data_IF_935019224180
#
_entry.id   IF_935019224180
#
_cell.length_a   1.000
_cell.length_b   1.000
_cell.length_c   1.000
_cell.angle_alpha   90.00
_cell.angle_beta   90.00
_cell.angle_gamma   90.00
#
_symmetry.space_group_name_H-M   'P 1'
#
loop_
_entity.id
_entity.type
_entity.pdbx_description
1 polymer ?
#
# COMPACT_ATOMS: atom_id res chain seq x y z
N UNK A 1 61.30 9.03 -9.74
CA UNK A 1 60.75 8.57 -9.12
C UNK A 1 60.25 8.66 -7.38
N UNK A 2 58.87 8.16 -7.58
CA UNK A 2 58.37 8.63 -6.20
C UNK A 2 57.94 9.60 -6.05
N UNK A 3 56.45 9.37 -5.67
CA UNK A 3 55.12 10.06 -4.92
C UNK A 3 54.14 8.71 -5.00
N UNK A 4 54.24 7.77 -4.32
CA UNK A 4 53.57 6.61 -3.79
C UNK A 4 52.62 7.39 -3.31
N UNK A 5 50.81 6.53 -2.70
CA UNK A 5 50.41 6.90 -2.16
C UNK A 5 49.46 7.79 -1.84
N UNK A 6 48.43 7.99 -2.07
CA UNK A 6 47.32 8.38 -0.91
C UNK A 6 45.54 8.70 -1.63
N UNK A 7 45.46 8.16 -2.68
CA UNK A 7 44.26 8.45 -3.05
C UNK A 7 43.13 6.69 -4.04
N UNK A 8 43.59 5.94 -3.02
CA UNK A 8 42.42 4.54 -3.28
C UNK A 8 41.60 4.15 -2.14
N UNK A 9 41.26 5.06 -1.29
CA UNK A 9 40.55 4.72 -0.30
C UNK A 9 39.09 5.99 0.11
N UNK A 10 38.74 5.60 -1.45
CA UNK A 10 36.84 6.55 -1.12
C UNK A 10 36.11 5.36 -2.56
N UNK A 11 36.53 4.05 -2.34
CA UNK A 11 35.72 3.60 -3.72
C UNK A 11 35.20 1.91 -2.58
N UNK A 12 34.53 2.37 -1.18
CA UNK A 12 33.54 1.30 -0.66
C UNK A 12 32.48 2.08 -1.13
N UNK A 13 31.61 2.64 -1.99
CA UNK A 13 30.43 2.23 -1.82
C UNK A 13 29.66 1.15 -1.46
N UNK A 14 29.34 1.27 -0.20
CA UNK A 14 28.61 -0.02 0.30
C UNK A 14 27.27 0.03 -0.29
N UNK A 15 27.27 -1.08 -1.33
CA UNK A 15 26.01 -1.48 -1.67
C UNK A 15 25.28 -1.87 -0.79
N UNK A 16 24.37 -1.06 -0.30
CA UNK A 16 23.27 -1.72 1.35
C UNK A 16 22.43 -2.02 -0.01
N UNK A 17 22.39 -3.35 -0.09
CA UNK A 17 21.32 -4.36 -1.04
C UNK A 17 20.16 -3.82 -0.08
N UNK A 18 19.05 -2.79 -0.51
CA UNK A 18 17.67 -2.51 0.19
C UNK A 18 16.84 -3.88 -0.21
N UNK A 19 16.85 -4.84 0.20
CA UNK A 19 16.15 -6.25 -0.28
C UNK A 19 14.95 -6.37 0.81
N UNK A 20 13.94 -5.39 0.45
CA UNK A 20 12.70 -4.99 0.97
C UNK A 20 12.05 -5.92 -0.51
N UNK A 21 12.34 -7.11 -0.33
CA UNK A 21 11.45 -8.23 -1.99
C UNK A 21 9.72 -8.60 -1.49
N UNK A 22 9.22 -7.76 -1.43
CA UNK A 22 7.73 -8.56 -1.59
C UNK A 22 7.10 -8.95 -2.04
N UNK A 23 6.12 -9.91 -1.86
CA UNK A 23 6.17 -11.55 -2.57
C UNK A 23 5.28 -10.74 -3.31
N UNK A 24 4.06 -9.44 -3.45
CA UNK A 24 3.28 -9.22 -3.93
C UNK A 24 3.05 -7.37 -3.56
N UNK A 25 3.54 -6.91 -4.79
CA UNK A 25 3.36 -5.23 -4.79
C UNK A 25 2.20 -4.69 -6.13
N UNK A 26 1.54 -4.52 -5.87
CA UNK A 26 0.34 -3.64 -6.91
C UNK A 26 0.03 -2.13 -6.72
N UNK A 27 0.11 -1.11 -7.46
CA UNK A 27 -0.52 -0.10 -7.31
C UNK A 27 -1.73 -0.07 -8.22
N UNK A 28 -2.28 1.01 -8.09
CA UNK A 28 -3.91 1.08 -9.17
C UNK A 28 -4.39 2.37 -9.18
N UNK A 29 -4.15 3.06 -10.07
CA UNK A 29 -4.89 4.27 -10.10
C UNK A 29 -5.74 4.25 -10.64
N UNK A 30 -6.61 5.51 -9.83
CA UNK A 30 -7.82 6.01 -9.55
C UNK A 30 -8.54 7.17 -10.67
N UNK A 31 -8.09 7.76 -10.74
CA UNK A 31 -7.86 9.32 -11.68
C UNK A 31 -8.70 9.94 -10.95
N UNK A 32 -8.70 10.17 -10.16
CA UNK A 32 -9.12 11.44 -9.44
C UNK A 32 -10.26 11.26 -8.90
N UNK A 33 -11.30 10.16 -9.35
CA UNK A 33 -12.36 9.69 -9.30
C UNK A 33 -12.65 8.31 -8.54
N UNK A 34 -13.13 8.12 -7.34
CA UNK A 34 -13.82 7.00 -6.82
C UNK A 34 -15.03 6.72 -6.55
N UNK A 35 -15.93 6.45 -7.01
CA UNK A 35 -17.07 5.88 -6.99
C UNK A 35 -17.52 5.25 -5.62
N UNK A 36 -18.38 5.25 -4.85
CA UNK A 36 -18.56 3.87 -4.20
C UNK A 36 -18.87 2.41 -4.81
N UNK A 37 -19.26 2.87 -6.04
CA UNK A 37 -19.61 1.49 -6.91
C UNK A 37 -18.54 0.59 -6.92
N UNK A 38 -17.25 1.84 -7.45
CA UNK A 38 -16.29 0.93 -8.45
C UNK A 38 -15.31 0.04 -7.00
N UNK A 39 -15.25 -0.62 -7.24
CA UNK A 39 -14.14 -2.10 -6.54
C UNK A 39 -13.14 -2.05 -7.18
N UNK A 40 -11.60 -2.00 -6.35
CA UNK A 40 -10.50 -2.26 -6.82
C UNK A 40 -10.02 -3.63 -6.18
N UNK A 41 -10.21 -4.47 -7.39
CA UNK A 41 -9.56 -6.08 -7.11
C UNK A 41 -8.45 -6.13 -7.69
N UNK A 42 -7.68 -6.78 -6.57
CA UNK A 42 -5.69 -7.27 -6.35
C UNK A 42 -6.23 -8.60 -6.46
N UNK A 43 -5.14 -8.94 -7.28
CA UNK A 43 -5.33 -10.36 -7.64
C UNK A 43 -3.73 -10.82 -7.52
N UNK A 44 -3.23 -11.91 -6.37
CA UNK A 44 -2.09 -12.87 -6.20
C UNK A 44 -2.55 -13.88 -5.74
N UNK A 45 -1.30 -14.70 -5.90
CA UNK A 45 -0.48 -16.32 -5.77
C UNK A 45 0.25 -16.22 -4.19
N UNK A 46 -0.60 -16.76 -3.42
CA UNK A 46 0.47 -16.99 -2.40
C UNK A 46 0.94 -19.05 -2.45
N UNK A 47 2.64 -18.85 -2.77
CA UNK A 47 2.97 -19.70 -2.57
C UNK A 47 3.50 -20.35 -1.74
N UNK A 48 3.88 -19.55 -0.43
CA UNK A 48 3.80 -20.52 1.12
C UNK A 48 3.11 -20.12 2.16
N UNK A 49 1.79 -20.84 2.38
CA UNK A 49 0.98 -20.41 3.23
C UNK A 49 1.06 -20.73 4.19
N UNK A 50 2.07 -21.51 4.92
CA UNK A 50 2.66 -22.02 5.72
C UNK A 50 3.65 -20.28 6.87
N UNK A 51 3.75 -19.77 5.98
CA UNK A 51 4.77 -18.20 6.12
C UNK A 51 3.72 -17.27 6.46
N UNK A 52 3.44 -16.64 7.79
CA UNK A 52 2.74 -15.42 8.14
C UNK A 52 2.95 -13.88 7.16
N UNK A 53 2.41 -13.62 6.69
CA UNK A 53 3.01 -12.87 5.50
C UNK A 53 2.35 -11.46 6.26
N UNK A 54 2.67 -9.68 6.36
CA UNK A 54 2.22 -8.74 6.47
C UNK A 54 1.37 -8.48 5.11
N UNK A 55 0.11 -8.00 4.93
CA UNK A 55 -0.80 -6.99 3.99
C UNK A 55 -0.63 -5.85 4.03
N UNK A 56 0.25 -4.88 3.95
CA UNK A 56 -0.34 -3.35 3.55
C UNK A 56 -0.58 -2.71 2.49
N UNK A 57 -1.35 -1.61 2.57
CA UNK A 57 -2.00 -0.05 1.71
C UNK A 57 -1.57 0.62 1.64
N UNK A 58 -1.22 0.90 0.35
CA UNK A 58 -0.33 2.03 0.23
C UNK A 58 -1.43 3.19 -0.48
N UNK A 59 -1.85 4.40 0.37
CA UNK A 59 -2.74 5.11 -0.31
C UNK A 59 -2.12 6.42 -0.51
N UNK A 60 -2.41 7.31 -1.97
CA UNK A 60 -1.77 8.48 -2.58
C UNK A 60 -3.11 9.12 -2.61
N UNK A 61 -3.32 10.70 -1.57
CA UNK A 61 -4.07 11.12 -2.08
C UNK A 61 -3.05 13.13 -2.60
N UNK A 62 -4.10 14.02 -3.07
CA UNK A 62 -3.87 15.08 -3.36
C UNK A 62 -4.76 15.84 -2.73
N UNK A 63 -4.27 17.61 -2.95
CA UNK A 63 -5.07 19.03 -1.93
C UNK A 63 -6.83 18.35 -2.12
N UNK A 64 -6.81 17.63 -3.26
CA UNK A 64 -8.35 17.72 -3.65
C UNK A 64 -9.38 16.73 -2.77
N UNK A 65 -8.20 16.16 -2.06
CA UNK A 65 -8.90 14.84 -0.72
C UNK A 65 -9.25 16.08 0.47
N UNK A 66 -10.42 15.82 0.56
CA UNK A 66 -11.37 16.95 1.68
C UNK A 66 -11.56 16.70 3.18
N UNK A 67 -10.63 15.28 3.43
CA UNK A 67 -11.33 14.45 4.73
C UNK A 67 -9.71 14.37 5.43
N UNK A 68 -9.49 14.10 6.72
CA UNK A 68 -8.71 13.81 7.25
C UNK A 68 -8.64 11.98 7.51
N UNK A 69 -9.62 11.23 6.96
CA UNK A 69 -9.34 10.18 7.08
C UNK A 69 -10.45 9.19 5.68
N UNK A 70 -10.17 8.43 5.80
CA UNK A 70 -10.41 7.22 4.82
C UNK A 70 -11.10 5.96 5.21
N UNK A 71 -12.27 5.54 5.06
CA UNK A 71 -12.95 4.75 5.21
C UNK A 71 -13.02 3.59 3.93
N UNK A 72 -12.75 2.36 4.41
CA UNK A 72 -12.80 0.94 3.74
C UNK A 72 -13.17 0.00 3.75
N UNK A 73 -14.06 -0.76 2.61
CA UNK A 73 -14.81 -2.42 2.87
C UNK A 73 -13.59 -3.10 2.35
N UNK A 74 -13.08 -4.02 3.20
CA UNK A 74 -12.01 -4.66 2.94
C UNK A 74 -13.27 -6.31 2.65
N UNK A 75 -12.51 -6.85 0.98
CA UNK A 75 -12.95 -8.39 1.09
C UNK A 75 -12.08 -9.45 0.41
N UNK A 76 -11.79 -10.26 1.41
CA UNK A 76 -10.33 -11.25 0.81
C UNK A 76 -11.33 -12.80 0.55
N UNK A 77 -10.71 -12.95 -0.56
CA UNK A 77 -11.28 -14.24 -1.55
C UNK A 77 -10.18 -15.36 -1.57
N UNK A 78 -10.77 -16.23 -1.12
CA UNK A 78 -9.91 -17.66 -1.46
C UNK A 78 -10.89 -18.52 -2.50
N UNK A 79 -10.16 -17.93 -4.16
CA UNK A 79 -10.94 -18.47 -4.91
C UNK A 79 -12.57 -17.96 -4.93
N UNK A 80 -13.69 -18.51 -4.66
CA UNK A 80 -14.68 -18.11 -4.97
C UNK A 80 -15.46 -17.57 -3.13
N UNK A 81 -14.81 -18.02 -2.16
CA UNK A 81 -14.93 -18.29 -0.94
C UNK A 81 -14.53 -16.91 -0.06
N UNK A 82 -15.41 -16.24 0.36
CA UNK A 82 -14.97 -15.33 1.44
C UNK A 82 -14.34 -15.68 3.11
N UNK A 83 -13.12 -15.33 2.62
CA UNK A 83 -12.05 -15.07 3.94
C UNK A 83 -12.06 -14.04 5.13
N UNK A 84 -11.72 -12.92 5.05
CA UNK A 84 -11.89 -12.33 5.38
C UNK A 84 -12.92 -10.98 4.97
N UNK A 85 -13.66 -10.74 5.64
CA UNK A 85 -14.47 -8.80 5.59
C UNK A 85 -14.34 -7.96 6.80
N UNK A 86 -13.92 -7.17 6.43
CA UNK A 86 -13.31 -6.18 7.01
C UNK A 86 -13.95 -4.52 6.83
N UNK A 87 -13.87 -3.94 7.73
CA UNK A 87 -14.10 -1.75 7.73
C UNK A 87 -12.81 -1.35 8.42
N UNK A 88 -12.36 -0.82 7.72
CA UNK A 88 -11.53 0.10 8.03
C UNK A 88 -11.31 1.74 8.24
N UNK A 89 -10.55 2.32 9.00
CA UNK A 89 -10.33 3.75 8.95
C UNK A 89 -9.64 4.27 9.37
N UNK A 90 -8.76 4.63 8.19
CA UNK A 90 -7.34 5.30 8.19
C UNK A 90 -7.62 6.83 8.48
N UNK A 91 -6.39 7.46 9.14
CA UNK A 91 -6.08 8.82 9.02
C UNK A 91 -5.15 9.01 8.17
N UNK A 92 -5.40 10.19 7.13
CA UNK A 92 -4.33 10.30 6.31
C UNK A 92 -3.93 11.94 6.94
N UNK A 93 -4.65 12.71 7.30
CA UNK A 93 -4.49 14.11 7.92
C UNK A 93 -4.20 13.99 9.96
N UNK A 94 -3.60 14.85 10.03
CA UNK A 94 -3.68 15.30 11.75
C UNK A 94 -4.85 16.25 12.18
N UNK A 95 -4.95 16.93 13.15
CA UNK A 95 -6.12 17.91 13.50
C UNK A 95 -5.95 19.16 13.16
N UNK A 96 -4.69 18.90 12.39
CA UNK A 96 -4.75 20.70 12.28
C UNK A 96 -4.56 20.60 10.48
N UNK A 97 -5.07 19.46 9.76
CA UNK A 97 -5.56 19.40 8.12
C UNK A 97 -4.01 18.65 7.99
N UNK A 98 -2.62 18.70 7.97
CA UNK A 98 -1.38 18.47 7.81
C UNK A 98 -1.69 17.04 7.20
N UNK A 99 -1.44 16.71 6.09
CA UNK A 99 -0.81 15.16 5.43
C UNK A 99 0.00 14.45 6.24
N UNK A 100 -0.08 13.17 7.08
CA UNK A 100 0.53 12.05 7.49
C UNK A 100 1.65 11.62 6.71
N UNK A 101 1.06 11.56 5.26
CA UNK A 101 2.16 11.20 4.15
C UNK A 101 2.87 11.69 4.12
N UNK A 102 4.13 11.62 3.11
CA UNK A 102 5.16 11.81 2.62
C UNK A 102 5.07 12.13 1.41
N UNK A 103 5.87 12.83 0.31
CA UNK A 103 5.66 13.07 -1.37
C UNK A 103 6.15 14.54 -1.57
N UNK A 104 6.50 14.43 -3.03
CA UNK A 104 6.78 15.42 -3.92
C UNK A 104 5.59 16.10 -4.33
N UNK A 105 5.40 17.70 -4.13
CA UNK A 105 4.22 18.24 -4.77
C UNK A 105 3.19 18.07 -3.81
N UNK A 106 1.74 18.08 -4.87
CA UNK A 106 0.85 18.14 -3.97
C UNK A 106 0.62 16.71 -3.90
N UNK A 107 0.77 15.62 -4.27
CA UNK A 107 0.68 14.26 -3.82
C UNK A 107 1.46 13.71 -2.56
N UNK A 108 0.77 13.53 -1.52
CA UNK A 108 0.78 13.13 -0.27
C UNK A 108 0.90 11.24 -0.72
N UNK A 109 1.87 10.49 0.07
CA UNK A 109 1.81 9.02 0.13
C UNK A 109 1.84 8.71 1.43
N UNK A 110 1.37 7.30 2.18
CA UNK A 110 1.06 6.69 3.05
C UNK A 110 0.94 5.30 3.27
N UNK A 111 1.79 4.61 3.56
CA UNK A 111 1.66 3.44 4.27
C UNK A 111 0.63 3.23 5.34
N UNK A 112 -0.15 1.96 5.69
CA UNK A 112 -1.05 1.33 6.07
C UNK A 112 -0.86 -0.15 6.22
N UNK A 113 -0.99 -0.42 7.66
CA UNK A 113 -0.69 -1.88 7.87
C UNK A 113 -2.07 -2.32 8.13
N UNK A 114 -2.26 -3.34 7.02
CA UNK A 114 -3.61 -4.29 7.33
C UNK A 114 -3.83 -5.41 7.84
N UNK A 115 -3.24 -6.02 7.67
CA UNK A 115 -2.88 -7.11 8.61
C UNK A 115 -1.22 -7.40 9.05
N UNK A 116 -1.34 -7.53 9.98
CA UNK A 116 0.24 -8.71 10.83
C UNK A 116 0.16 -9.67 10.45
N UNK A 117 1.51 -10.52 10.68
CA UNK A 117 1.68 -11.90 10.47
C UNK A 117 0.59 -12.92 10.16
N UNK A 118 -0.46 -12.23 9.46
CA UNK A 118 -1.37 -13.11 8.85
C UNK A 118 -1.51 -14.39 7.84
N UNK A 119 -1.74 -15.27 8.08
CA UNK A 119 -1.66 -17.06 7.69
C UNK A 119 -2.74 -17.07 6.40
N UNK A 120 -2.44 -17.24 5.81
CA UNK A 120 -3.56 -17.91 4.61
C UNK A 120 -3.55 -19.19 4.59
N UNK A 121 -4.76 -19.83 4.21
CA UNK A 121 -5.34 -21.02 4.31
C UNK A 121 -4.71 -22.27 3.45
N UNK A 122 -4.33 -21.92 2.58
CA UNK A 122 -3.74 -22.48 1.32
C UNK A 122 -2.41 -22.16 0.25
N UNK A 123 -2.01 -22.58 -0.45
CA UNK A 123 -1.34 -22.07 -1.02
C UNK A 123 -2.25 -21.75 -2.43
N UNK A 124 -2.08 -20.66 -3.16
CA UNK A 124 -3.04 -20.23 -4.82
C UNK A 124 -3.61 -19.22 -4.83
N UNK A 125 -4.73 -18.62 -5.41
CA UNK A 125 -5.03 -17.82 -5.96
C UNK A 125 -6.28 -16.65 -4.97
N UNK A 126 -5.72 -15.30 -4.46
CA UNK A 126 -6.62 -14.32 -3.54
C UNK A 126 -7.18 -13.54 -4.60
N UNK A 127 -8.32 -13.15 -4.16
CA UNK A 127 -8.86 -11.79 -4.46
C UNK A 127 -8.92 -10.65 -3.39
N UNK A 128 -8.17 -9.76 -3.16
CA UNK A 128 -8.72 -8.79 -2.24
C UNK A 128 -9.34 -7.39 -2.74
N UNK A 129 -10.69 -7.42 -2.71
CA UNK A 129 -11.27 -6.35 -3.09
C UNK A 129 -11.55 -5.29 -2.03
N UNK A 130 -11.30 -4.03 -2.57
CA UNK A 130 -11.12 -2.63 -1.97
C UNK A 130 -12.23 -1.76 -2.12
N UNK A 131 -13.02 -1.35 -1.30
CA UNK A 131 -14.47 -0.08 -2.06
C UNK A 131 -14.02 0.99 -0.72
N UNK A 132 -14.33 2.00 -1.19
CA UNK A 132 -14.31 3.35 -0.52
C UNK A 132 -15.50 3.25 0.66
N UNK A 133 -15.79 3.46 1.76
CA UNK A 133 -16.77 3.68 2.61
C UNK A 133 -16.91 4.78 3.14
N UNK A 134 -16.78 5.82 2.48
CA UNK A 134 -16.79 7.41 2.71
C UNK A 134 -18.58 8.05 2.55
N UNK A 135 -18.65 8.30 2.96
CA UNK A 135 -20.28 9.16 2.55
C UNK A 135 -20.19 9.99 1.45
N UNK A 136 -19.62 10.08 0.59
CA UNK A 136 -19.37 10.77 -0.72
C UNK A 136 -19.26 9.51 -1.45
N UNK A 137 -20.40 10.13 -2.64
CA UNK A 137 -20.69 8.88 -3.56
C UNK A 137 -19.67 8.62 -4.59
N UNK A 138 -18.80 9.76 -4.72
CA UNK A 138 -17.34 9.84 -5.80
C UNK A 138 -16.50 10.79 -4.76
N UNK A 139 -15.57 9.98 -4.59
CA UNK A 139 -14.28 10.39 -3.73
C UNK A 139 -13.23 10.91 -4.79
N UNK A 140 -12.91 12.46 -4.35
CA UNK A 140 -12.20 13.15 -4.71
C UNK A 140 -10.83 13.05 -4.49
N UNK A 141 -9.81 12.99 -5.07
CA UNK A 141 -8.77 13.29 -4.03
C UNK A 141 -7.50 12.36 -4.24
N UNK A 142 -8.01 10.78 -4.15
CA UNK A 142 -7.73 9.64 -3.99
C UNK A 142 -6.98 9.75 -5.63
N UNK A 143 -5.72 9.63 -5.64
CA UNK A 143 -4.89 9.10 -7.09
C UNK A 143 -4.79 8.01 -7.18
N UNK A 144 -4.28 7.31 -6.10
CA UNK A 144 -3.68 5.49 -6.25
C UNK A 144 -3.78 5.20 -4.94
N UNK A 145 -4.13 3.85 -5.22
CA UNK A 145 -4.06 2.85 -4.05
C UNK A 145 -3.48 1.51 -4.28
N UNK A 146 -2.39 1.11 -3.36
CA UNK A 146 -1.67 0.07 -3.60
C UNK A 146 -1.99 -0.76 -2.30
N UNK A 147 -1.17 -2.12 -2.98
CA UNK A 147 -1.71 -3.83 -1.86
C UNK A 147 -0.14 -3.88 -1.78
N UNK A 148 0.35 -4.12 -0.35
CA UNK A 148 1.34 -5.10 -0.49
C UNK A 148 1.60 -6.23 0.22
N UNK A 149 2.11 -7.36 -0.19
CA UNK A 149 2.59 -8.50 0.98
C UNK A 149 3.92 -8.65 0.64
N UNK A 150 4.10 -9.17 2.28
CA UNK A 150 5.65 -9.91 1.98
C UNK A 150 5.56 -10.79 3.39
#
# INVERSE_FOLDING_TARGET
MKKFLFISLCSMLLFINCNHKYEYSQMKSINNSWSKKDTLNFNFTIKNASDKKNINFIVRNNEDYQFSNLYLFIKLKEGKKVISTDTLNYILADKTGKWLGSGMGSIKEIYFQYKKDFSFTKNGDYTLSVVQGMRKDTLKGIVDFGVTIE
#
